data_IF_368500380584
#
_entry.id   IF_368500380584
#
_cell.length_a   1.000
_cell.length_b   1.000
_cell.length_c   1.000
_cell.angle_alpha   90.00
_cell.angle_beta   90.00
_cell.angle_gamma   90.00
#
_symmetry.space_group_name_H-M   'P 1'
#
loop_
_entity.id
_entity.type
_entity.pdbx_description
1 polymer ?
#
# COMPACT_ATOMS: atom_id res chain seq x y z
N UNK A 1 -68.45 -11.74 2.99
CA UNK A 1 -67.11 -11.28 3.67
C UNK A 1 -66.45 -10.58 3.01
N UNK A 2 -66.17 -9.19 3.67
CA UNK A 2 -65.21 -8.31 3.36
C UNK A 2 -63.79 -9.05 3.85
N UNK A 3 -62.79 -8.85 3.50
CA UNK A 3 -61.19 -9.00 4.01
C UNK A 3 -60.56 -8.13 3.22
N UNK A 4 -60.07 -6.82 3.69
CA UNK A 4 -59.66 -5.28 3.42
C UNK A 4 -58.40 -5.53 4.25
N UNK A 5 -57.02 -6.42 3.64
CA UNK A 5 -56.02 -5.93 3.99
C UNK A 5 -55.04 -5.14 2.35
N UNK A 6 -55.75 -4.02 2.73
CA UNK A 6 -54.87 -3.06 1.98
C UNK A 6 -53.01 -2.59 2.70
N UNK A 7 -52.56 -3.47 2.57
CA UNK A 7 -51.00 -3.49 2.72
C UNK A 7 -50.13 -1.99 2.10
N UNK A 8 -50.31 -0.92 2.76
CA UNK A 8 -50.07 0.22 2.27
C UNK A 8 -49.01 0.55 1.96
N UNK A 9 -48.65 0.46 0.63
CA UNK A 9 -47.45 0.40 -0.23
C UNK A 9 -46.95 2.21 -0.27
N UNK A 10 -47.08 2.92 0.33
CA UNK A 10 -46.69 4.32 0.46
C UNK A 10 -45.57 4.63 1.60
N UNK A 11 -45.24 3.99 2.21
CA UNK A 11 -43.98 4.14 3.20
C UNK A 11 -42.35 3.75 3.07
N UNK A 12 -42.55 3.07 1.82
CA UNK A 12 -40.70 2.53 1.34
C UNK A 12 -40.25 3.81 0.99
N UNK A 13 -40.35 4.89 0.78
CA UNK A 13 -39.71 5.65 0.58
C UNK A 13 -39.06 6.73 1.49
N UNK A 14 -37.35 5.92 1.89
CA UNK A 14 -36.67 7.37 2.75
C UNK A 14 -35.77 6.59 3.67
N UNK A 15 -35.37 5.65 3.40
CA UNK A 15 -33.82 5.65 3.95
C UNK A 15 -33.09 6.15 3.34
N UNK A 16 -32.74 7.46 4.10
CA UNK A 16 -32.01 8.87 3.75
C UNK A 16 -31.19 7.87 3.97
N UNK A 17 -30.25 7.93 2.31
CA UNK A 17 -28.64 7.61 2.27
C UNK A 17 -27.98 8.51 2.66
N UNK A 18 -27.35 7.72 3.81
CA UNK A 18 -26.07 8.16 4.38
C UNK A 18 -25.16 8.52 3.49
N UNK A 19 -24.96 10.01 3.43
CA UNK A 19 -24.08 10.20 2.54
C UNK A 19 -22.96 10.84 3.60
N UNK A 20 -22.07 9.54 4.02
CA UNK A 20 -20.54 9.96 4.53
C UNK A 20 -19.64 10.26 3.56
N UNK A 21 -19.97 11.38 3.11
CA UNK A 21 -18.93 12.19 2.36
C UNK A 21 -18.69 13.28 3.50
N UNK A 22 -17.74 12.69 4.54
CA UNK A 22 -16.89 13.35 5.23
C UNK A 22 -16.02 14.39 4.32
N UNK A 23 -16.51 15.86 3.93
CA UNK A 23 -15.64 16.78 2.98
C UNK A 23 -14.53 16.88 3.59
N UNK A 24 -14.15 16.64 4.23
CA UNK A 24 -12.82 17.40 5.33
C UNK A 24 -11.64 15.83 4.54
N UNK A 25 -10.40 16.93 3.92
CA UNK A 25 -9.42 15.97 3.75
C UNK A 25 -8.66 15.14 4.55
N UNK A 26 -8.44 14.01 4.41
CA UNK A 26 -8.64 12.78 5.65
C UNK A 26 -6.86 12.10 5.04
N UNK A 27 -6.59 11.36 6.24
CA UNK A 27 -5.41 10.44 5.92
C UNK A 27 -5.76 9.16 6.87
N UNK A 28 -5.55 8.01 5.59
CA UNK A 28 -6.13 6.76 5.44
C UNK A 28 -4.48 5.95 6.01
N UNK A 29 -4.73 5.10 7.30
CA UNK A 29 -3.26 4.23 7.06
C UNK A 29 -3.67 2.47 7.15
N UNK A 30 -3.10 2.08 6.00
CA UNK A 30 -3.97 0.49 5.72
C UNK A 30 -2.89 -0.32 5.71
N UNK A 31 -2.45 -1.22 6.56
CA UNK A 31 -1.61 -2.41 7.08
C UNK A 31 -1.97 -3.22 5.77
N UNK A 32 -1.32 -3.54 4.60
CA UNK A 32 -1.79 -4.85 3.93
C UNK A 32 -0.98 -6.39 4.16
N UNK A 33 -0.37 -6.01 5.16
CA UNK A 33 0.94 -7.02 5.79
C UNK A 33 1.78 -6.67 6.87
N UNK A 34 2.15 -7.09 7.85
CA UNK A 34 2.89 -7.14 9.22
C UNK A 34 2.28 -6.75 10.14
N UNK A 35 0.92 -6.88 9.86
CA UNK A 35 0.23 -6.63 11.35
C UNK A 35 -0.69 -7.66 12.11
N UNK A 36 -0.45 -7.94 13.28
CA UNK A 36 -0.40 -9.15 14.01
C UNK A 36 0.17 -10.22 13.03
N UNK A 37 1.22 -10.02 12.41
CA UNK A 37 1.93 -11.58 11.68
C UNK A 37 3.24 -10.87 12.02
N UNK A 38 4.57 -12.10 11.24
CA UNK A 38 5.57 -11.94 11.24
C UNK A 38 6.15 -11.97 9.88
N UNK A 39 6.41 -11.11 9.27
CA UNK A 39 6.75 -10.91 7.70
C UNK A 39 5.93 -9.96 6.95
N UNK A 40 6.29 -10.07 6.07
CA UNK A 40 5.08 -9.46 4.77
C UNK A 40 5.27 -8.08 5.24
N UNK A 41 5.70 -7.09 5.63
CA UNK A 41 5.59 -6.05 6.20
C UNK A 41 4.97 -5.05 4.59
N UNK A 42 4.09 -4.34 4.58
CA UNK A 42 3.76 -3.52 3.68
C UNK A 42 2.65 -2.27 4.13
N UNK A 43 3.15 -1.29 4.28
CA UNK A 43 1.84 -0.38 4.94
C UNK A 43 1.66 0.63 4.17
N UNK A 44 0.33 1.22 3.39
CA UNK A 44 -0.18 2.06 2.66
C UNK A 44 0.13 3.45 3.90
N UNK A 45 0.05 4.50 3.31
CA UNK A 45 -0.32 6.11 4.02
C UNK A 45 -0.86 6.58 2.62
N UNK A 46 -2.18 6.69 2.79
CA UNK A 46 -3.40 7.79 1.72
C UNK A 46 -3.69 8.99 2.39
N UNK A 47 -3.13 10.38 1.92
CA UNK A 47 -3.94 10.68 1.45
C UNK A 47 -5.10 11.15 0.71
N UNK A 48 -6.31 11.61 0.75
CA UNK A 48 -7.79 12.30 0.26
C UNK A 48 -8.23 13.46 0.27
N UNK A 49 -8.30 14.31 -0.86
CA UNK A 49 -9.37 15.51 -0.57
C UNK A 49 -10.70 15.24 -1.60
N UNK A 50 -11.13 15.29 -0.74
CA UNK A 50 -12.74 14.63 -1.53
C UNK A 50 -13.21 15.41 -2.65
N UNK A 51 -13.34 17.09 -2.16
CA UNK A 51 -13.37 18.74 -2.75
C UNK A 51 -12.64 18.15 -4.74
N UNK A 52 -11.25 18.38 -4.33
CA UNK A 52 -10.69 17.98 -5.21
C UNK A 52 -10.15 17.39 -6.24
N UNK A 53 -10.74 16.06 -5.81
CA UNK A 53 -10.03 14.39 -5.59
C UNK A 53 -9.02 14.36 -5.97
N UNK A 54 -8.61 15.24 -5.07
CA UNK A 54 -6.71 14.87 -5.17
C UNK A 54 -6.09 13.81 -4.23
N UNK A 55 -5.53 13.00 -4.80
CA UNK A 55 -5.37 11.44 -3.88
C UNK A 55 -3.65 11.30 -4.09
N UNK A 56 -2.60 11.14 -3.24
CA UNK A 56 -1.32 11.05 -3.28
C UNK A 56 -1.22 9.69 -2.46
N UNK A 57 -0.76 8.99 -2.19
CA UNK A 57 -0.33 6.86 -1.77
C UNK A 57 1.32 7.01 -1.57
N UNK A 58 1.82 7.47 -0.54
CA UNK A 58 2.67 6.90 0.11
C UNK A 58 2.80 4.99 0.64
N UNK A 59 3.93 4.16 0.00
CA UNK A 59 4.55 2.95 0.96
C UNK A 59 5.25 2.84 1.37
N UNK A 60 5.49 1.82 2.25
CA UNK A 60 6.49 1.61 3.69
C UNK A 60 6.66 0.04 3.58
N UNK A 61 7.68 0.18 2.98
CA UNK A 61 8.31 -1.44 3.21
C UNK A 61 7.26 -2.45 1.55
N UNK A 62 7.71 -3.25 1.15
CA UNK A 62 7.82 -4.60 0.32
C UNK A 62 8.12 -5.62 0.55
N UNK A 63 7.31 -6.31 2.20
CA UNK A 63 8.09 -7.39 2.67
C UNK A 63 7.09 -8.62 1.66
N UNK A 64 8.40 -9.99 1.53
CA UNK A 64 8.00 -11.49 2.16
C UNK A 64 7.71 -12.17 3.14
N UNK A 65 6.69 -12.93 3.71
CA UNK A 65 6.79 -13.65 4.88
C UNK A 65 7.02 -15.02 4.06
N UNK A 66 7.32 -15.56 5.32
CA UNK A 66 7.88 -17.32 4.95
C UNK A 66 6.60 -18.14 5.39
N UNK A 67 6.25 -19.12 4.63
CA UNK A 67 5.43 -20.32 4.44
C UNK A 67 5.15 -20.82 6.24
N UNK A 68 4.26 -20.72 6.54
CA UNK A 68 3.71 -21.53 7.83
C UNK A 68 3.77 -23.03 7.39
N UNK A 69 3.81 -23.90 8.65
CA UNK A 69 3.85 -25.45 8.52
C UNK A 69 2.71 -25.91 7.57
N UNK A 70 1.64 -25.22 7.52
CA UNK A 70 0.64 -25.74 7.13
C UNK A 70 0.05 -25.11 5.18
N UNK A 71 1.29 -24.57 4.91
CA UNK A 71 1.42 -24.20 3.88
C UNK A 71 2.69 -24.82 3.07
N UNK A 72 1.92 -25.75 2.61
CA UNK A 72 3.14 -27.19 2.20
C UNK A 72 3.08 -26.63 0.41
N UNK A 73 4.68 -26.81 -0.18
CA UNK A 73 4.89 -26.41 -1.51
C UNK A 73 4.79 -24.93 -1.73
N UNK A 74 4.53 -24.30 -0.73
CA UNK A 74 4.52 -22.83 -1.18
C UNK A 74 5.92 -22.22 -0.60
N UNK A 75 6.91 -21.57 -1.46
CA UNK A 75 8.42 -20.93 -0.83
C UNK A 75 8.11 -19.42 -0.41
N UNK A 76 7.32 -18.52 -0.40
CA UNK A 76 7.32 -17.46 0.44
C UNK A 76 5.80 -17.12 -0.27
N UNK A 77 5.04 -15.94 0.81
CA UNK A 77 3.51 -15.18 0.26
C UNK A 77 4.41 -13.55 0.56
N UNK A 78 3.84 -13.31 -0.20
CA UNK A 78 3.73 -11.45 -0.60
C UNK A 78 2.30 -10.78 -0.46
N UNK A 79 1.94 -9.35 -0.40
CA UNK A 79 1.44 -8.62 -0.06
C UNK A 79 0.33 -8.46 -1.11
N UNK A 80 -1.13 -8.46 -0.61
CA UNK A 80 -1.79 -8.26 -1.61
C UNK A 80 -2.21 -6.61 -1.85
N UNK A 81 -1.54 -6.21 -3.30
CA UNK A 81 -1.63 -5.33 -3.62
C UNK A 81 -2.92 -4.63 -4.55
N UNK A 82 -3.93 -5.40 -4.23
CA UNK A 82 -5.31 -5.00 -5.46
C UNK A 82 -5.85 -3.73 -4.64
N UNK A 83 -5.65 -3.57 -3.43
CA UNK A 83 -6.28 -2.22 -2.89
C UNK A 83 -5.76 -0.93 -3.84
N UNK A 84 -4.71 -0.94 -4.53
CA UNK A 84 -3.88 -0.09 -5.25
C UNK A 84 -3.87 -0.36 -6.88
N UNK A 85 -4.75 -1.65 -7.17
CA UNK A 85 -5.19 -1.27 -8.82
C UNK A 85 -5.30 -0.56 -9.10
N UNK A 86 -6.96 0.87 -8.65
CA UNK A 86 -7.12 1.41 -9.74
C UNK A 86 -6.36 3.08 -9.22
N UNK A 87 -5.29 2.90 -8.19
CA UNK A 87 -4.70 3.75 -7.19
C UNK A 87 -3.10 4.26 -8.21
N UNK A 88 -2.93 3.37 -9.09
CA UNK A 88 -1.39 3.45 -9.30
C UNK A 88 -0.59 5.14 -9.79
N UNK A 89 -1.48 5.34 -10.30
CA UNK A 89 -0.92 6.57 -10.52
C UNK A 89 -0.55 7.78 -9.28
N UNK A 90 -1.33 7.51 -8.20
CA UNK A 90 -1.43 8.49 -7.36
C UNK A 90 -0.21 7.88 -6.21
N UNK A 91 0.53 7.10 -6.64
CA UNK A 91 1.48 6.36 -5.63
C UNK A 91 2.60 7.42 -6.04
N UNK A 92 3.60 7.78 -5.34
CA UNK A 92 4.44 9.03 -5.35
C UNK A 92 6.09 8.57 -4.71
N UNK A 93 5.44 6.87 -4.15
CA UNK A 93 7.07 6.56 -3.76
C UNK A 93 6.57 5.47 -2.67
N UNK A 94 7.84 4.55 -2.70
CA UNK A 94 8.10 3.79 -1.56
C UNK A 94 9.06 3.53 -0.95
N UNK A 95 9.33 3.53 0.24
CA UNK A 95 10.10 3.73 1.12
C UNK A 95 10.09 2.56 1.81
N UNK A 96 11.82 2.21 1.89
CA UNK A 96 12.21 0.81 2.51
C UNK A 96 13.21 1.39 3.32
N UNK A 97 12.35 1.12 5.07
CA UNK A 97 13.04 1.28 6.32
C UNK A 97 14.40 0.59 6.35
N UNK A 98 14.64 -1.02 5.97
CA UNK A 98 15.80 -1.42 6.01
C UNK A 98 15.61 -2.77 5.21
N UNK A 99 16.87 -3.47 5.06
CA UNK A 99 17.29 -4.63 4.12
C UNK A 99 16.96 -5.96 4.02
N UNK A 100 16.15 -6.19 5.60
CA UNK A 100 15.23 -7.85 5.44
C UNK A 100 14.43 -8.06 4.60
N UNK A 101 14.49 -9.33 4.45
CA UNK A 101 13.07 -10.02 3.29
C UNK A 101 11.81 -9.19 3.32
N UNK A 102 11.76 -9.52 5.02
CA UNK A 102 9.90 -9.08 5.35
C UNK A 102 10.16 -7.65 4.93
N UNK A 103 10.90 -7.28 4.49
CA UNK A 103 10.73 -5.39 4.36
C UNK A 103 10.89 -4.93 2.33
N UNK A 104 11.65 -6.49 1.88
CA UNK A 104 11.97 -5.76 0.63
C UNK A 104 11.91 -7.26 -0.49
N UNK A 105 11.57 -8.23 0.22
CA UNK A 105 11.38 -9.64 -0.68
C UNK A 105 10.27 -9.45 -1.68
N UNK A 106 9.13 -8.79 -1.26
CA UNK A 106 8.24 -8.71 -2.21
C UNK A 106 8.25 -7.53 -3.53
N UNK A 107 9.25 -7.11 -3.58
CA UNK A 107 9.82 -6.08 -4.57
C UNK A 107 9.86 -6.25 -6.37
N UNK A 108 10.76 -7.63 -6.56
CA UNK A 108 10.73 -8.23 -7.85
C UNK A 108 9.60 -8.46 -8.33
N UNK A 109 8.70 -8.55 -7.42
CA UNK A 109 7.29 -9.09 -8.10
C UNK A 109 5.59 -7.90 -7.76
N UNK A 110 6.12 -7.06 -7.45
CA UNK A 110 5.24 -6.02 -7.42
C UNK A 110 5.69 -4.35 -8.25
N UNK A 111 6.55 -4.42 -8.14
CA UNK A 111 6.93 -3.28 -9.13
C UNK A 111 6.42 -2.71 -10.32
N UNK A 112 6.21 -3.96 -11.07
CA UNK A 112 5.54 -3.63 -12.19
C UNK A 112 3.65 -3.75 -11.92
N UNK A 113 3.15 -4.15 -11.14
CA UNK A 113 2.21 -4.18 -10.81
C UNK A 113 1.84 -2.47 -9.44
N UNK A 114 2.67 -2.12 -9.44
CA UNK A 114 2.56 -0.55 -8.94
C UNK A 114 2.72 0.10 -10.06
N UNK A 115 3.24 -0.01 -10.90
CA UNK A 115 3.43 1.03 -11.75
C UNK A 115 4.88 1.46 -11.99
N UNK A 116 6.06 0.95 -11.04
CA UNK A 116 7.01 1.12 -11.08
C UNK A 116 7.58 2.55 -10.46
N UNK A 117 7.25 2.89 -9.28
CA UNK A 117 7.32 4.44 -8.31
C UNK A 117 8.54 4.48 -7.62
N UNK A 118 9.18 5.49 -7.59
CA UNK A 118 10.89 5.96 -7.13
C UNK A 118 10.78 4.98 -5.51
N UNK A 119 11.47 4.23 -5.44
CA UNK A 119 11.74 3.78 -4.06
C UNK A 119 12.90 4.87 -3.44
N UNK A 120 12.43 4.73 -1.95
CA UNK A 120 13.62 5.73 -1.57
C UNK A 120 14.31 4.77 0.33
N UNK A 121 15.37 4.32 0.12
CA UNK A 121 16.19 3.51 0.84
C UNK A 121 17.77 4.08 1.35
N UNK A 122 18.05 2.95 2.55
CA UNK A 122 19.96 3.18 2.55
C UNK A 122 20.41 2.68 2.06
N UNK A 123 21.62 3.02 1.93
CA UNK A 123 22.53 2.44 0.94
C UNK A 123 22.81 1.01 0.62
N UNK A 124 22.95 0.47 2.00
CA UNK A 124 22.72 -1.31 2.29
C UNK A 124 21.38 -2.16 1.70
N UNK A 125 20.17 -1.53 2.15
CA UNK A 125 19.17 -1.90 1.49
C UNK A 125 19.35 -2.05 0.61
N UNK A 126 19.30 -0.22 -0.81
CA UNK A 126 19.42 -0.58 -1.83
C UNK A 126 20.44 -1.93 -2.72
N UNK A 127 21.64 -1.59 -1.67
CA UNK A 127 22.38 -2.85 -2.16
C UNK A 127 21.88 -4.24 -1.87
N UNK A 128 21.00 -4.77 -1.40
CA UNK A 128 20.59 -5.58 -1.15
C UNK A 128 19.36 -6.20 -2.57
N UNK A 129 18.88 -4.88 -2.17
CA UNK A 129 17.66 -5.20 -3.39
C UNK A 129 18.20 -5.04 -4.78
N UNK A 130 19.28 -4.40 -5.01
CA UNK A 130 20.23 -4.44 -6.55
C UNK A 130 20.36 -5.90 -6.84
N UNK A 131 21.03 -6.32 -5.38
CA UNK A 131 21.50 -7.61 -5.61
C UNK A 131 19.97 -8.94 -6.59
N UNK A 132 19.43 -8.81 -5.28
CA UNK A 132 17.92 -9.69 -5.19
C UNK A 132 17.66 -9.40 -7.00
N UNK A 133 17.24 -8.23 -7.05
CA UNK A 133 17.02 -8.32 -8.65
C UNK A 133 17.87 -8.93 -9.99
N UNK A 134 19.08 -9.39 -9.64
CA UNK A 134 19.98 -10.47 -10.54
C UNK A 134 19.13 -11.55 -10.87
N UNK A 135 18.50 -11.83 -9.84
CA UNK A 135 18.07 -13.38 -9.48
C UNK A 135 16.66 -13.14 -10.75
N UNK A 136 16.08 -12.34 -10.77
CA UNK A 136 14.51 -11.72 -12.21
C UNK A 136 15.18 -10.71 -12.78
N UNK A 137 16.09 -11.37 -13.79
CA UNK A 137 16.02 -10.80 -15.35
C UNK A 137 15.03 -10.06 -16.04
N UNK A 138 13.62 -10.49 -15.78
CA UNK A 138 12.95 -9.81 -16.55
C UNK A 138 11.63 -9.34 -15.51
N UNK A 139 12.41 -8.80 -14.56
CA UNK A 139 11.40 -8.08 -13.77
C UNK A 139 12.03 -6.71 -14.27
N UNK A 140 10.48 -5.92 -13.17
CA UNK A 140 11.02 -4.31 -13.61
C UNK A 140 11.78 -4.11 -12.63
N UNK A 141 12.86 -3.42 -13.30
CA UNK A 141 14.09 -2.65 -12.48
C UNK A 141 13.55 -1.27 -11.28
N UNK A 142 13.64 -1.30 -10.39
CA UNK A 142 13.13 -0.59 -9.38
C UNK A 142 14.28 0.86 -9.40
N UNK A 143 13.63 1.88 -9.24
CA UNK A 143 14.56 3.12 -9.29
C UNK A 143 14.88 3.69 -7.90
N UNK A 144 15.78 3.07 -7.65
CA UNK A 144 16.00 3.05 -6.20
C UNK A 144 17.08 4.87 -5.96
N UNK A 145 16.02 5.59 -4.83
CA UNK A 145 17.26 6.64 -4.64
C UNK A 145 17.50 6.58 -2.90
N UNK A 146 19.15 6.89 -3.11
CA UNK A 146 19.49 6.87 -1.44
C UNK A 146 19.12 7.76 -0.94
N UNK A 147 19.10 7.82 0.68
CA UNK A 147 18.11 8.36 1.36
C UNK A 147 19.37 8.55 2.62
N UNK A 148 19.34 9.42 3.38
CA UNK A 148 20.74 9.90 4.39
C UNK A 148 19.59 10.11 5.78
N UNK A 149 20.16 9.98 6.69
CA UNK A 149 19.69 10.69 8.18
C UNK A 149 19.78 12.06 8.13
N UNK A 150 19.00 12.44 8.35
CA UNK A 150 18.23 14.16 8.69
C UNK A 150 17.82 14.35 7.38
N UNK A 151 17.97 13.81 5.88
CA UNK A 151 17.58 14.33 4.80
C UNK A 151 15.75 14.23 4.53
N UNK A 152 15.15 15.25 4.45
CA UNK A 152 13.82 15.34 3.63
C UNK A 152 13.30 15.19 2.27
N UNK A 153 12.26 14.75 2.49
CA UNK A 153 11.79 14.19 0.90
C UNK A 153 10.30 14.76 0.75
N UNK A 154 10.24 15.36 -0.07
CA UNK A 154 8.73 15.61 -0.96
C UNK A 154 7.59 14.62 -1.09
N UNK A 155 7.00 13.91 -1.28
CA UNK A 155 5.93 12.71 -1.81
C UNK A 155 4.98 13.25 -2.15
N UNK A 156 4.58 14.53 -2.96
CA UNK A 156 3.30 15.15 -2.89
C UNK A 156 3.04 15.88 -1.96
N UNK A 157 1.92 15.47 -0.77
CA UNK A 157 1.46 16.24 0.06
C UNK A 157 2.16 16.02 1.38
N UNK A 158 2.90 14.96 1.17
CA UNK A 158 3.70 14.17 2.64
C UNK A 158 5.38 14.92 2.72
N UNK A 159 5.88 15.68 3.29
CA UNK A 159 7.01 15.80 3.43
C UNK A 159 7.57 14.90 5.33
N UNK A 160 8.81 13.97 4.56
CA UNK A 160 9.13 13.07 4.96
C UNK A 160 10.44 13.51 6.00
N UNK A 161 10.48 13.42 6.99
CA UNK A 161 12.25 13.17 7.21
C UNK A 161 12.90 11.82 8.15
N UNK A 162 13.40 11.93 7.31
CA UNK A 162 14.36 10.64 7.56
C UNK A 162 15.16 10.31 8.56
N UNK A 163 14.74 9.53 9.99
CA UNK A 163 15.31 9.58 11.31
C UNK A 163 16.21 7.81 11.14
N UNK A 164 17.35 8.19 10.44
CA UNK A 164 17.89 6.72 10.36
C UNK A 164 19.82 6.69 11.71
N UNK A 165 19.45 5.85 12.07
CA UNK A 165 20.74 5.54 13.18
C UNK A 165 22.11 4.96 12.62
#
# INVERSE_FOLDING_TARGET
MKNNDNYNTANINKVKEVKLINPEPRVRIIPLGGLEEVGRNCTIIEYYEPETKKRDIIIIDLGLQFPEEAMMGIDFVIPNTYYLQNKIKDIKGIIITHGHYDHIGAIPYLMDKLGNPPIFAGALARSIILKRQDDFPNAQKPKIKIMNSGEKIDLGVFNILILAE
#
